data_IF_852369996666
#
_entry.id   IF_852369996666
#
_cell.length_a   1.000
_cell.length_b   1.000
_cell.length_c   1.000
_cell.angle_alpha   90.00
_cell.angle_beta   90.00
_cell.angle_gamma   90.00
#
_symmetry.space_group_name_H-M   'P 1'
#
loop_
_entity.id
_entity.type
_entity.pdbx_description
1 polymer ?
#
# COMPACT_ATOMS: atom_id res chain seq x y z
N UNK A 1 0.67 -22.18 -21.62
CA UNK A 1 1.56 -20.66 -21.69
C UNK A 1 0.53 -19.84 -21.17
N UNK A 2 0.59 -19.21 -20.04
CA UNK A 2 0.10 -18.28 -19.27
C UNK A 2 0.91 -16.93 -19.28
N UNK A 3 1.13 -16.32 -20.53
CA UNK A 3 1.69 -14.81 -20.37
C UNK A 3 1.37 -13.85 -19.93
N UNK A 4 1.63 -13.92 -18.37
CA UNK A 4 1.11 -12.83 -17.45
C UNK A 4 1.37 -11.20 -17.64
N UNK A 5 1.19 -10.68 -18.76
CA UNK A 5 1.42 -9.23 -19.28
C UNK A 5 0.99 -8.60 -17.78
N UNK A 6 2.01 -8.54 -16.69
CA UNK A 6 1.76 -7.08 -15.86
C UNK A 6 0.90 -6.07 -16.77
N UNK A 7 -0.08 -5.47 -16.76
CA UNK A 7 -0.97 -3.96 -17.23
C UNK A 7 0.09 -2.94 -16.90
N UNK A 8 0.36 -2.63 -18.46
CA UNK A 8 0.69 -1.15 -18.52
C UNK A 8 0.38 -0.75 -17.41
N UNK A 9 0.75 -0.02 -16.24
CA UNK A 9 0.42 0.93 -15.30
C UNK A 9 -0.19 1.91 -16.07
N UNK A 10 -0.97 2.16 -15.87
CA UNK A 10 -2.15 3.47 -16.56
C UNK A 10 -1.85 4.74 -15.57
N UNK A 11 -1.13 5.86 -15.67
CA UNK A 11 -0.99 6.83 -15.14
C UNK A 11 -2.50 7.69 -13.80
N UNK A 12 -2.07 7.54 -12.85
CA UNK A 12 -3.08 7.85 -11.74
C UNK A 12 -4.23 9.47 -12.49
N UNK A 13 -5.76 8.97 -12.44
CA UNK A 13 -6.41 10.54 -12.98
C UNK A 13 -5.68 11.31 -11.55
N UNK A 14 -6.50 12.59 -11.92
CA UNK A 14 -5.75 13.90 -10.92
C UNK A 14 -6.86 13.76 -9.74
N UNK A 15 -7.72 12.78 -9.75
CA UNK A 15 -8.54 12.40 -8.48
C UNK A 15 -8.02 11.64 -7.93
N UNK A 16 -7.68 10.92 -8.28
CA UNK A 16 -6.94 9.68 -7.74
C UNK A 16 -5.56 10.25 -7.13
N UNK A 17 -4.57 11.09 -7.74
CA UNK A 17 -3.79 11.68 -7.31
C UNK A 17 -3.99 12.88 -5.85
N UNK A 18 -5.12 13.31 -6.36
CA UNK A 18 -5.38 14.71 -4.90
C UNK A 18 -5.84 13.90 -3.84
N UNK A 19 -6.50 12.65 -3.86
CA UNK A 19 -7.29 11.63 -2.86
C UNK A 19 -6.13 11.04 -2.15
N UNK A 20 -5.10 10.51 -2.99
CA UNK A 20 -3.59 9.68 -2.21
C UNK A 20 -2.81 10.66 -1.40
N UNK A 21 -2.75 12.23 -2.14
CA UNK A 21 -1.64 13.28 -1.05
C UNK A 21 -2.56 13.32 -0.08
N UNK A 22 -3.89 13.57 0.03
CA UNK A 22 -4.92 13.71 1.45
C UNK A 22 -4.13 12.76 2.01
N UNK A 23 -4.43 11.43 1.61
CA UNK A 23 -4.55 10.35 2.81
C UNK A 23 -2.80 10.04 3.23
N UNK A 24 -1.94 10.28 2.25
CA UNK A 24 -0.58 10.47 2.46
C UNK A 24 -0.12 11.15 3.59
N UNK A 25 -0.83 12.52 4.01
CA UNK A 25 -0.40 13.37 4.68
C UNK A 25 -1.53 13.17 5.83
N UNK A 26 -2.67 12.71 5.87
CA UNK A 26 -3.19 12.21 6.74
C UNK A 26 -2.65 10.96 7.60
N UNK A 27 -2.08 10.40 7.02
CA UNK A 27 -1.23 9.39 7.80
C UNK A 27 0.07 9.24 8.07
N UNK A 28 0.73 10.44 7.32
CA UNK A 28 1.68 11.11 8.19
C UNK A 28 1.44 11.76 9.48
N UNK A 29 0.37 12.62 9.77
CA UNK A 29 0.12 13.03 10.82
C UNK A 29 -0.36 12.19 11.87
N UNK A 30 -1.13 11.38 11.72
CA UNK A 30 -1.71 9.84 12.34
C UNK A 30 -1.81 8.76 11.73
N UNK A 31 -0.24 7.86 12.07
CA UNK A 31 0.06 6.93 11.11
C UNK A 31 -0.80 5.77 12.50
N UNK A 32 -1.56 4.62 11.73
CA UNK A 32 -2.34 3.52 12.18
C UNK A 32 -1.09 2.81 12.84
N UNK A 33 -1.29 2.64 14.25
CA UNK A 33 -0.37 1.70 15.18
C UNK A 33 0.12 0.27 14.77
N UNK A 34 1.31 0.17 14.81
CA UNK A 34 1.84 -1.03 14.39
C UNK A 34 2.32 -0.99 12.38
N UNK A 35 1.56 -0.29 11.95
CA UNK A 35 1.97 -0.21 10.38
C UNK A 35 3.08 1.15 10.61
N UNK A 36 3.53 1.22 9.80
CA UNK A 36 4.83 2.27 8.95
C UNK A 36 5.54 2.00 7.25
N UNK A 37 4.87 3.46 6.93
CA UNK A 37 5.01 3.76 5.34
C UNK A 37 6.33 3.48 5.17
N UNK A 38 7.03 3.19 4.36
CA UNK A 38 8.16 3.24 3.52
C UNK A 38 8.22 4.49 2.66
N UNK A 39 8.64 5.56 2.83
CA UNK A 39 8.44 7.01 1.51
C UNK A 39 9.24 6.58 0.57
N UNK A 40 8.74 6.82 -0.75
CA UNK A 40 8.63 6.53 -2.17
C UNK A 40 8.14 7.74 -2.60
N UNK A 41 8.91 7.54 -3.64
CA UNK A 41 8.53 8.78 -4.88
C UNK A 41 7.45 8.55 -5.74
N UNK A 42 6.89 7.40 -5.78
CA UNK A 42 6.18 6.62 -6.39
C UNK A 42 4.56 6.46 -6.02
N UNK A 43 3.86 7.66 -5.54
CA UNK A 43 2.24 7.65 -5.12
C UNK A 43 1.29 6.70 -5.24
N UNK A 44 1.49 6.09 -6.68
CA UNK A 44 0.53 4.76 -6.79
C UNK A 44 0.87 3.67 -6.73
N UNK A 45 2.15 3.84 -5.71
CA UNK A 45 2.50 2.26 -5.11
C UNK A 45 2.93 2.64 -3.31
N UNK A 46 2.43 2.21 -2.30
CA UNK A 46 2.83 2.07 -1.20
C UNK A 46 3.58 0.54 -0.38
N UNK A 47 4.72 0.86 0.06
CA UNK A 47 5.27 -0.24 0.67
C UNK A 47 5.40 -0.01 2.28
N UNK A 48 4.31 -0.38 2.90
CA UNK A 48 4.16 -0.60 4.08
C UNK A 48 4.72 -1.75 5.15
N UNK A 49 5.32 -1.50 6.40
CA UNK A 49 5.89 -2.59 6.99
C UNK A 49 4.95 -2.28 8.30
N UNK A 50 4.90 -3.28 8.50
CA UNK A 50 3.36 -3.91 9.66
C UNK A 50 3.98 -5.34 10.87
N UNK A 51 4.01 -4.74 11.85
CA UNK A 51 4.20 -5.77 13.03
C UNK A 51 3.02 -6.46 13.26
N UNK A 52 3.27 -8.08 13.42
CA UNK A 52 2.27 -8.72 14.00
C UNK A 52 1.48 -8.91 15.23
N UNK A 53 0.29 -8.40 15.36
CA UNK A 53 -0.85 -8.01 16.48
C UNK A 53 0.01 -8.89 17.89
N UNK A 54 0.00 -7.63 18.93
CA UNK A 54 0.62 -8.93 20.23
C UNK A 54 -0.49 -9.74 20.86
N UNK A 55 -0.59 -10.65 21.03
CA UNK A 55 -1.27 -11.85 21.52
C UNK A 55 -1.68 -12.79 20.69
N UNK A 56 -1.20 -12.38 19.26
CA UNK A 56 -1.46 -13.55 18.22
C UNK A 56 -0.81 -14.48 17.98
N UNK A 57 -0.46 -15.33 17.29
CA UNK A 57 0.38 -16.46 16.42
C UNK A 57 1.50 -15.44 15.77
N UNK A 58 0.99 -14.47 14.84
CA UNK A 58 1.97 -13.39 14.53
C UNK A 58 3.16 -12.37 15.62
N UNK A 59 2.74 -12.63 16.61
CA UNK A 59 3.43 -11.29 17.50
C UNK A 59 5.05 -11.31 17.23
N UNK A 60 5.60 -10.48 17.52
CA UNK A 60 7.02 -10.56 17.34
C UNK A 60 7.54 -10.61 15.73
N UNK A 61 6.54 -10.49 14.95
CA UNK A 61 6.80 -10.95 13.50
C UNK A 61 6.71 -9.37 12.70
N UNK A 62 7.35 -9.03 11.81
CA UNK A 62 6.97 -8.32 10.57
C UNK A 62 7.27 -8.65 9.34
N UNK A 63 6.15 -7.70 8.90
CA UNK A 63 5.61 -7.87 7.84
C UNK A 63 5.62 -6.84 6.22
N UNK A 64 5.83 -7.20 5.46
CA UNK A 64 5.52 -5.96 4.15
C UNK A 64 4.15 -6.09 3.25
N UNK A 65 3.82 -5.28 3.36
CA UNK A 65 2.40 -4.72 2.19
C UNK A 65 2.99 -4.29 1.48
N UNK A 66 2.85 -4.58 0.21
CA UNK A 66 2.66 -3.40 -1.32
C UNK A 66 1.28 -3.20 -1.38
N UNK A 67 0.60 -1.88 -1.19
CA UNK A 67 -0.45 -1.35 -1.82
C UNK A 67 -0.37 -0.75 -3.30
N UNK A 68 -0.86 -1.28 -4.22
CA UNK A 68 -1.08 -0.81 -5.17
C UNK A 68 -2.34 -0.04 -5.67
N UNK A 69 -2.37 1.67 -6.15
CA UNK A 69 -4.04 2.14 -6.24
C UNK A 69 -3.74 1.86 -7.52
N UNK A 70 -5.13 2.03 -8.37
CA UNK A 70 -5.77 1.79 -9.79
C UNK A 70 -5.90 3.35 -10.16
N UNK A 71 -6.23 3.46 -11.51
CA UNK A 71 -5.39 4.93 -11.76
C UNK A 71 -7.46 5.95 -11.40
N UNK A 72 -8.50 5.16 -11.43
CA UNK A 72 -9.79 5.19 -10.72
C UNK A 72 -10.17 5.61 -9.64
N UNK A 73 -8.66 5.15 -8.39
CA UNK A 73 -9.08 5.36 -7.38
C UNK A 73 -9.65 6.76 -6.67
N UNK A 74 -10.46 6.77 -5.81
CA UNK A 74 -10.73 5.80 -4.76
C UNK A 74 -12.44 5.31 -5.39
N UNK A 75 -12.91 5.06 -6.91
CA UNK A 75 -14.00 4.23 -7.37
C UNK A 75 -13.56 2.79 -7.33
N UNK A 76 -12.29 2.64 -7.95
CA UNK A 76 -11.92 1.25 -7.73
C UNK A 76 -11.13 1.28 -6.36
N UNK A 77 -10.62 -0.25 -5.84
CA UNK A 77 -10.22 -0.76 -4.84
C UNK A 77 -8.52 -0.75 -5.25
N UNK A 78 -7.41 -0.86 -4.01
CA UNK A 78 -6.77 -0.61 -4.30
C UNK A 78 -6.16 -2.32 -3.86
N UNK A 79 -5.25 -2.93 -5.09
CA UNK A 79 -4.79 -4.09 -4.69
C UNK A 79 -3.96 -4.12 -3.47
N UNK A 80 -3.98 -5.26 -2.45
CA UNK A 80 -3.06 -5.12 -1.57
C UNK A 80 -2.11 -6.99 -1.66
N UNK A 81 -1.13 -7.09 -1.53
CA UNK A 81 -0.14 -8.03 -1.49
C UNK A 81 0.51 -8.34 -0.29
N UNK A 82 0.93 -9.06 0.31
CA UNK A 82 1.13 -9.38 1.69
C UNK A 82 2.72 -10.47 1.51
N UNK A 83 3.89 -9.74 1.66
CA UNK A 83 4.79 -10.59 1.84
C UNK A 83 5.76 -10.42 2.79
N UNK A 84 5.78 -11.85 3.09
CA UNK A 84 5.99 -12.64 4.87
C UNK A 84 8.04 -12.81 4.01
N UNK A 85 8.57 -12.39 4.92
CA UNK A 85 10.07 -12.59 4.91
C UNK A 85 10.06 -14.15 5.73
N UNK A 86 10.69 -15.06 4.88
CA UNK A 86 11.20 -16.26 5.21
C UNK A 86 12.29 -16.47 5.38
#
# INVERSE_FOLDING_TARGET
>A
MTSSSAPSRKALSKIACNRLQKELVEWQVNPPAGFKHKVSDNLQRWVIEVNGAPGTLYSNETYQLQVDFPEHYPMEAPQVDLFVFV
#
